data_IF_347850995075
#
_entry.id   IF_347850995075
#
_cell.length_a   1.000
_cell.length_b   1.000
_cell.length_c   1.000
_cell.angle_alpha   90.00
_cell.angle_beta   90.00
_cell.angle_gamma   90.00
#
_symmetry.space_group_name_H-M   'P 1'
#
loop_
_entity.id
_entity.type
_entity.pdbx_description
1 polymer ?
#
# COMPACT_ATOMS: atom_id res chain seq x y z
N UNK A 1 7.76 -8.00 11.11
CA UNK A 1 6.82 -7.07 10.26
C UNK A 1 7.56 -6.57 9.11
N UNK A 2 8.44 -6.32 7.94
CA UNK A 2 8.91 -6.58 6.67
C UNK A 2 8.39 -7.92 5.86
N UNK A 3 8.86 -8.91 6.74
CA UNK A 3 8.84 -10.51 6.02
C UNK A 3 6.73 -10.41 5.43
N UNK A 4 6.22 -9.63 6.73
CA UNK A 4 4.60 -9.99 6.47
C UNK A 4 4.45 -8.95 5.19
N UNK A 5 5.05 -7.53 5.38
CA UNK A 5 4.63 -6.59 4.16
C UNK A 5 4.83 -7.02 2.75
N UNK A 6 6.18 -8.19 2.84
CA UNK A 6 6.70 -8.52 1.08
C UNK A 6 5.85 -10.18 0.87
N UNK A 7 5.66 -10.74 2.12
CA UNK A 7 4.44 -11.62 1.54
C UNK A 7 3.31 -11.46 1.04
N UNK A 8 2.56 -9.99 1.97
CA UNK A 8 1.31 -9.46 1.39
C UNK A 8 1.76 -9.40 -0.04
N UNK A 9 2.79 -8.13 -0.59
CA UNK A 9 3.05 -7.55 -1.86
C UNK A 9 3.11 -8.41 -2.48
N UNK A 10 3.48 -9.76 -2.36
CA UNK A 10 3.71 -10.68 -3.33
C UNK A 10 2.42 -11.65 -3.60
N UNK A 11 1.85 -12.14 -2.69
CA UNK A 11 0.19 -12.29 -2.75
C UNK A 11 -0.50 -11.32 -3.55
N UNK A 12 -0.72 -10.64 -3.05
CA UNK A 12 -1.49 -9.25 -3.99
C UNK A 12 -0.64 -9.23 -6.02
N UNK A 13 0.15 -9.13 -5.94
CA UNK A 13 0.57 -9.17 -6.94
C UNK A 13 0.09 -10.65 -7.87
N UNK A 14 0.29 -11.48 -7.54
CA UNK A 14 -0.38 -12.76 -7.94
C UNK A 14 -2.05 -12.75 -8.12
N UNK A 15 -2.24 -12.20 -7.31
CA UNK A 15 -3.94 -12.07 -7.94
C UNK A 15 -4.24 -11.08 -8.30
N UNK A 16 -3.18 -9.78 -8.49
CA UNK A 16 -3.43 -8.50 -9.94
C UNK A 16 -2.99 -9.02 -10.78
N UNK A 17 -1.86 -9.92 -11.11
CA UNK A 17 -1.35 -10.42 -12.11
C UNK A 17 -2.62 -11.67 -12.89
N UNK A 18 -3.47 -12.33 -12.46
CA UNK A 18 -4.17 -13.47 -12.99
C UNK A 18 -5.50 -12.84 -13.11
N UNK A 19 -5.82 -11.37 -12.80
CA UNK A 19 -6.84 -10.63 -13.18
C UNK A 19 -6.61 -10.30 -14.85
N UNK A 20 -7.49 -10.55 -16.15
CA UNK A 20 -8.14 -9.68 -16.99
C UNK A 20 -7.65 -8.22 -16.75
N UNK A 21 -7.20 -7.82 -18.22
CA UNK A 21 -6.56 -6.38 -17.83
C UNK A 21 -8.20 -5.49 -17.72
N UNK A 22 -9.32 -5.86 -18.66
CA UNK A 22 -10.63 -5.51 -18.99
C UNK A 22 -11.56 -5.65 -17.60
N UNK A 23 -11.41 -6.31 -16.78
CA UNK A 23 -12.44 -6.49 -14.78
C UNK A 23 -11.62 -5.77 -14.37
N UNK A 24 -10.42 -4.75 -14.42
CA UNK A 24 -9.64 -3.85 -13.79
C UNK A 24 -11.06 -2.33 -13.56
N UNK A 25 -12.04 -2.51 -14.74
CA UNK A 25 -12.90 -1.19 -14.70
C UNK A 25 -14.23 -1.53 -13.96
N UNK A 26 -13.91 -2.84 -13.57
CA UNK A 26 -15.11 -3.33 -12.61
C UNK A 26 -15.44 -3.27 -11.44
N UNK A 27 -16.54 -3.71 -10.57
CA UNK A 27 -16.45 -3.22 -9.16
C UNK A 27 -15.58 -4.16 -8.44
N UNK A 28 -14.38 -3.80 -7.31
CA UNK A 28 -14.04 -4.41 -6.52
C UNK A 28 -15.26 -5.00 -5.35
N UNK A 29 -14.42 -5.15 -4.11
CA UNK A 29 -15.32 -5.72 -3.35
C UNK A 29 -15.50 -4.80 -1.96
N UNK A 30 -15.27 -3.54 -2.17
CA UNK A 30 -15.61 -2.47 -1.83
C UNK A 30 -16.63 -1.93 -2.39
N UNK A 31 -17.73 -1.57 -1.93
CA UNK A 31 -18.94 -0.52 -2.59
C UNK A 31 -18.72 0.94 -3.09
N UNK A 32 -18.48 0.81 -4.61
CA UNK A 32 -18.30 1.96 -4.95
C UNK A 32 -17.16 2.43 -5.90
N UNK A 33 -16.17 1.06 -5.34
CA UNK A 33 -14.99 1.17 -5.95
C UNK A 33 -14.38 0.32 -6.43
N UNK A 34 -13.87 0.63 -7.94
CA UNK A 34 -13.31 -0.23 -8.90
C UNK A 34 -12.39 -1.02 -8.54
N UNK A 35 -11.69 -2.63 -9.02
CA UNK A 35 -10.43 -2.80 -8.89
C UNK A 35 -9.37 -2.42 -9.12
N UNK A 36 -9.67 -1.41 -10.21
CA UNK A 36 -8.19 -0.19 -10.37
C UNK A 36 -8.08 0.85 -9.53
N UNK A 37 -8.95 1.42 -8.87
CA UNK A 37 -9.52 2.05 -7.53
C UNK A 37 -8.59 1.33 -6.10
N UNK A 38 -8.42 0.41 -6.44
CA UNK A 38 -7.81 -0.98 -5.22
C UNK A 38 -6.23 -0.38 -5.60
N UNK A 39 -5.95 -1.00 -6.49
CA UNK A 39 -4.55 -1.20 -7.15
C UNK A 39 -4.06 0.14 -7.52
N UNK A 40 -4.45 1.20 -7.66
CA UNK A 40 -4.16 2.88 -7.78
C UNK A 40 -3.67 2.99 -6.38
N UNK A 41 -4.46 2.69 -5.15
CA UNK A 41 -4.62 2.95 -3.71
C UNK A 41 -3.25 1.85 -3.27
N UNK A 42 -2.91 0.95 -3.29
CA UNK A 42 -2.07 0.38 -2.85
C UNK A 42 -0.64 0.78 -3.48
N UNK A 43 -0.88 1.16 -4.61
CA UNK A 43 0.46 1.92 -5.58
C UNK A 43 0.92 3.40 -4.57
N UNK A 44 -0.21 4.17 -4.46
CA UNK A 44 0.40 5.38 -3.88
C UNK A 44 0.39 5.22 -2.19
N UNK A 45 -0.16 3.94 -1.86
CA UNK A 45 0.07 3.81 0.00
C UNK A 45 1.49 3.26 -0.35
N UNK A 46 2.38 3.01 -1.13
CA UNK A 46 3.35 2.36 -1.52
C UNK A 46 4.77 3.30 -1.62
N UNK A 47 4.34 4.20 -2.22
CA UNK A 47 4.71 5.99 -2.65
C UNK A 47 5.19 6.94 -1.88
N UNK A 48 3.41 6.67 -0.43
CA UNK A 48 3.50 7.70 0.37
C UNK A 48 4.54 7.14 1.68
N UNK A 49 4.42 5.50 1.79
CA UNK A 49 5.20 5.35 3.15
C UNK A 49 6.90 5.87 2.35
N UNK A 50 7.32 5.20 1.15
CA UNK A 50 8.76 5.36 0.54
C UNK A 50 9.14 7.33 0.82
N UNK A 51 7.91 8.24 0.44
CA UNK A 51 8.25 9.34 1.07
C UNK A 51 8.68 9.79 2.44
N UNK A 52 7.96 8.99 3.66
CA UNK A 52 8.76 8.69 4.98
C UNK A 52 9.73 8.80 5.08
N UNK A 53 9.81 7.22 4.44
CA UNK A 53 10.86 7.04 4.70
C UNK A 53 12.17 7.52 4.36
N UNK A 54 12.47 8.08 3.43
CA UNK A 54 12.96 9.84 2.43
C UNK A 54 12.85 10.45 3.34
N UNK A 55 12.04 11.33 3.93
CA UNK A 55 12.00 12.07 5.09
C UNK A 55 13.18 12.09 6.10
N UNK A 56 12.60 10.63 6.91
CA UNK A 56 13.77 10.11 7.67
C UNK A 56 15.41 9.73 7.88
N UNK A 57 15.50 9.25 6.52
CA UNK A 57 16.93 9.31 5.98
C UNK A 57 17.72 10.36 5.95
N UNK A 58 16.95 11.40 5.64
CA UNK A 58 17.83 12.96 5.31
C UNK A 58 17.38 13.92 6.78
N UNK A 59 16.37 13.40 7.89
CA UNK A 59 16.06 14.21 8.87
C UNK A 59 15.17 15.45 8.50
N UNK A 60 14.27 15.33 7.78
CA UNK A 60 13.41 16.46 7.24
C UNK A 60 12.10 15.87 7.51
N UNK A 61 11.16 16.35 7.79
CA UNK A 61 9.27 15.77 7.88
C UNK A 61 9.22 16.13 6.35
N UNK A 62 8.72 14.86 5.79
CA UNK A 62 8.41 14.89 4.33
C UNK A 62 6.76 14.21 4.23
N UNK A 63 5.76 14.74 4.39
CA UNK A 63 4.66 14.32 4.58
C UNK A 63 4.49 13.14 3.09
N UNK A 64 3.76 12.09 3.59
CA UNK A 64 3.27 11.04 2.53
C UNK A 64 2.18 11.55 1.31
N UNK A 65 1.08 12.56 1.68
CA UNK A 65 0.86 13.00 0.71
C UNK A 65 0.36 14.65 1.71
N UNK A 66 -0.21 15.59 0.43
CA UNK A 66 -0.16 17.23 0.91
C UNK A 66 -1.42 16.93 1.82
N UNK A 67 -2.36 16.42 1.53
CA UNK A 67 -3.79 16.46 2.32
C UNK A 67 -4.79 15.38 1.97
N UNK A 68 -5.21 14.74 2.72
CA UNK A 68 -6.70 13.84 2.27
C UNK A 68 -7.36 13.54 1.11
N UNK A 69 -7.60 15.31 0.64
CA UNK A 69 -8.44 15.12 -0.57
C UNK A 69 -7.44 14.88 -1.80
N UNK A 70 -6.21 15.52 -1.40
CA UNK A 70 -5.00 15.17 -2.30
C UNK A 70 -4.67 13.94 -2.89
N UNK A 71 -4.75 12.64 -1.53
CA UNK A 71 -4.66 11.28 -2.01
C UNK A 71 -5.79 11.25 -2.33
N UNK A 72 -6.71 11.17 -2.26
CA UNK A 72 -8.07 10.83 -3.15
C UNK A 72 -8.25 10.95 -3.97
N UNK A 73 -7.82 12.27 -4.64
CA UNK A 73 -7.83 12.99 -6.08
C UNK A 73 -6.66 11.68 -6.74
N UNK A 74 -5.34 11.69 -6.21
CA UNK A 74 -4.27 10.70 -6.90
C UNK A 74 -4.99 9.73 -7.28
N UNK A 75 -5.69 8.91 -6.16
CA UNK A 75 -6.02 7.60 -6.16
C UNK A 75 -7.22 7.32 -7.11
N UNK A 76 -8.02 8.56 -7.63
CA UNK A 76 -9.50 8.37 -8.75
C UNK A 76 -8.70 8.77 -9.85
N UNK A 77 -7.75 9.47 -9.76
CA UNK A 77 -6.97 10.09 -10.96
C UNK A 77 -5.81 8.75 -11.75
N UNK A 78 -5.30 8.00 -10.50
CA UNK A 78 -4.68 6.77 -11.05
C UNK A 78 -5.78 5.83 -11.18
N UNK A 79 -6.43 5.46 -10.99
CA UNK A 79 -7.31 4.79 -11.00
C UNK A 79 -8.06 4.43 -12.93
N UNK A 80 -7.55 5.90 -13.26
CA UNK A 80 -8.22 5.89 -14.92
C UNK A 80 -7.18 5.31 -15.74
N UNK A 81 -5.98 4.97 -15.02
CA UNK A 81 -4.71 4.56 -16.45
C UNK A 81 -5.29 3.14 -16.94
N UNK A 82 -4.45 3.09 -17.84
CA UNK A 82 -4.61 1.38 -18.51
C UNK A 82 -4.17 -0.04 -17.45
N UNK A 83 -4.59 -0.41 -17.82
CA UNK A 83 -4.35 -1.88 -17.17
C UNK A 83 -2.61 -1.95 -16.90
N UNK A 84 -1.97 -1.85 -18.01
CA UNK A 84 -0.60 -1.84 -18.23
C UNK A 84 0.01 -0.73 -16.70
N UNK A 85 -0.06 0.15 -17.09
CA UNK A 85 0.09 1.20 -16.03
C UNK A 85 0.35 1.47 -14.66
N UNK A 86 -1.32 0.67 -14.67
CA UNK A 86 -1.59 0.97 -13.43
C UNK A 86 -0.83 -0.61 -12.81
N UNK A 87 -0.32 -1.83 -12.91
CA UNK A 87 0.46 -3.07 -13.28
C UNK A 87 1.68 -2.10 -12.47
N UNK A 88 2.26 -1.41 -13.34
CA UNK A 88 3.82 -0.77 -13.24
C UNK A 88 3.32 0.22 -12.26
N UNK A 89 2.14 1.03 -11.62
CA UNK A 89 2.29 2.14 -10.61
C UNK A 89 2.82 0.86 -9.14
N UNK A 90 1.72 -0.29 -9.49
CA UNK A 90 1.84 -1.35 -8.13
C UNK A 90 3.02 -1.24 -8.07
N UNK A 91 4.48 -2.30 -8.87
CA UNK A 91 5.09 -3.10 -9.24
C UNK A 91 6.56 -1.98 -8.56
N UNK A 92 6.60 -1.32 -9.47
CA UNK A 92 7.49 0.43 -9.08
C UNK A 92 7.48 1.03 -7.32
N UNK A 93 6.32 1.51 -7.08
CA UNK A 93 6.25 1.43 -6.12
C UNK A 93 6.26 0.80 -5.02
N UNK A 94 5.80 -0.70 -5.38
CA UNK A 94 6.34 -1.67 -4.01
C UNK A 94 8.13 -2.07 -3.85
N UNK A 95 8.52 -1.66 -5.34
CA UNK A 95 10.12 -2.08 -5.24
C UNK A 95 10.73 -0.69 -4.19
N UNK A 96 10.72 0.26 -4.80
CA UNK A 96 11.03 2.24 -4.50
C UNK A 96 10.70 1.89 -2.77
N UNK A 97 9.69 1.32 -2.48
CA UNK A 97 9.36 0.99 -0.87
C UNK A 97 10.23 0.21 -0.27
N UNK A 98 10.30 -0.97 -0.73
CA UNK A 98 11.44 -2.02 -0.48
C UNK A 98 13.00 -1.60 -0.42
N UNK A 99 13.66 -0.74 -1.11
CA UNK A 99 14.86 -0.02 -1.52
C UNK A 99 14.93 0.93 -0.23
N UNK A 100 13.98 1.99 0.13
CA UNK A 100 14.07 2.88 1.43
C UNK A 100 14.36 2.36 2.51
N UNK A 101 12.87 1.24 2.18
CA UNK A 101 13.56 0.12 3.95
C UNK A 101 15.05 -0.61 3.81
N UNK A 102 15.45 -1.09 2.70
CA UNK A 102 16.58 -1.63 2.78
C UNK A 102 17.95 -0.71 3.02
N UNK A 103 17.64 0.40 2.13
CA UNK A 103 18.65 1.50 2.80
C UNK A 103 18.66 2.53 3.80
N UNK A 104 17.52 2.70 4.73
CA UNK A 104 17.59 3.00 5.89
C UNK A 104 18.49 2.99 7.11
N UNK A 105 19.40 3.69 7.24
CA UNK A 105 20.28 3.37 8.64
C UNK A 105 19.48 3.17 9.91
N UNK A 106 20.07 2.75 10.73
CA UNK A 106 19.43 1.86 11.92
C UNK A 106 18.81 2.98 12.55
N UNK A 107 19.77 3.72 13.18
CA UNK A 107 19.21 5.27 13.70
C UNK A 107 17.95 5.92 13.30
N UNK A 108 17.56 5.59 11.62
CA UNK A 108 16.65 6.42 10.97
C UNK A 108 15.52 5.90 11.02
N UNK A 109 15.55 4.21 11.90
CA UNK A 109 14.24 3.59 12.02
C UNK A 109 13.61 4.15 13.15
N UNK A 110 14.22 4.52 13.89
CA UNK A 110 13.38 5.44 15.27
C UNK A 110 13.46 6.57 15.06
N UNK A 111 13.15 7.50 13.70
CA UNK A 111 12.65 8.52 13.43
C UNK A 111 11.15 8.47 13.74
N UNK A 112 10.53 10.08 14.21
CA UNK A 112 9.14 10.22 14.16
C UNK A 112 9.15 10.60 13.03
N UNK A 113 7.71 10.21 12.80
CA UNK A 113 7.40 10.21 11.51
C UNK A 113 5.87 10.79 11.61
N UNK A 114 5.05 11.66 11.13
CA UNK A 114 4.03 12.28 10.80
C UNK A 114 2.93 11.52 9.71
N UNK A 115 1.71 11.00 9.94
CA UNK A 115 1.11 9.93 9.36
C UNK A 115 -0.33 11.25 9.05
N UNK A 116 -0.89 11.10 7.70
CA UNK A 116 -1.32 11.92 7.40
C UNK A 116 -3.10 12.38 8.21
N UNK A 117 -3.42 11.67 9.14
CA UNK A 117 -4.37 11.21 9.69
C UNK A 117 -4.11 12.02 10.95
N UNK A 118 -2.81 12.51 11.50
CA UNK A 118 -2.04 13.35 12.46
C UNK A 118 -1.32 12.06 13.31
N UNK A 119 -1.59 11.19 13.18
CA UNK A 119 -0.62 9.77 14.03
C UNK A 119 0.86 10.38 14.13
N UNK A 120 1.48 10.51 15.32
CA UNK A 120 3.05 9.74 14.92
C UNK A 120 3.19 8.21 15.28
N UNK A 121 3.89 7.82 14.35
CA UNK A 121 4.43 6.85 14.11
C UNK A 121 5.76 6.99 14.07
N UNK A 122 6.88 5.88 14.26
CA UNK A 122 8.54 5.92 13.78
C UNK A 122 8.29 4.81 12.23
N UNK A 123 9.49 4.76 11.75
CA UNK A 123 9.87 4.56 10.77
C UNK A 123 9.86 2.96 10.83
N UNK A 124 10.13 2.70 12.14
CA UNK A 124 10.41 0.83 12.39
C UNK A 124 8.64 0.45 11.98
N UNK A 125 7.83 1.29 12.19
CA UNK A 125 6.09 1.06 11.72
C UNK A 125 5.87 0.90 10.58
N UNK A 126 6.23 1.35 9.99
CA UNK A 126 5.74 1.51 8.57
C UNK A 126 5.67 0.31 7.61
N UNK A 127 6.39 -1.20 7.94
CA UNK A 127 6.40 -2.50 7.29
C UNK A 127 5.09 -2.83 8.09
N UNK A 128 4.64 -2.87 8.79
CA UNK A 128 3.00 -3.25 9.77
C UNK A 128 1.73 -2.89 8.93
N UNK A 129 1.90 -1.13 8.90
CA UNK A 129 1.10 -0.60 8.47
C UNK A 129 0.95 -1.16 7.01
N UNK A 130 2.20 -1.41 6.33
CA UNK A 130 1.91 -1.60 4.58
C UNK A 130 1.77 -2.97 4.77
N UNK A 131 1.29 -3.97 5.54
CA UNK A 131 1.60 -5.39 6.12
C UNK A 131 0.26 -5.36 5.79
N UNK A 132 -0.84 -4.64 7.02
CA UNK A 132 -1.88 -4.39 7.25
C UNK A 132 -2.54 -3.69 6.27
N UNK A 133 -2.70 -3.08 5.42
CA UNK A 133 -3.07 -2.53 4.29
C UNK A 133 -3.05 -3.64 3.19
N UNK A 134 -1.89 -4.49 2.82
CA UNK A 134 -1.48 -4.98 1.53
C UNK A 134 -2.66 -6.41 1.54
N UNK A 135 -2.96 -6.82 3.11
CA UNK A 135 -3.15 -7.95 3.32
C UNK A 135 -5.36 -8.01 3.16
N UNK A 136 -5.09 -6.67 3.77
CA UNK A 136 -6.40 -5.99 3.17
C UNK A 136 -7.28 -5.66 1.94
N UNK A 137 -5.83 -5.26 1.06
CA UNK A 137 -6.30 -4.96 0.19
C UNK A 137 -6.45 -5.93 -1.31
N UNK A 138 -6.20 -7.12 -0.86
CA UNK A 138 -6.16 -8.54 -1.33
C UNK A 138 -7.68 -9.25 -1.02
N UNK A 139 -8.34 -8.62 -0.10
CA UNK A 139 -9.50 -9.27 -0.14
C UNK A 139 -10.28 -8.06 -0.73
N UNK A 140 -10.16 -6.67 -0.39
CA UNK A 140 -10.67 -5.57 -1.50
C UNK A 140 -10.44 -5.76 -2.64
N UNK A 141 -9.80 -6.60 -3.52
CA UNK A 141 -9.56 -6.12 -5.10
C UNK A 141 -10.51 -7.76 -5.70
N UNK A 142 -11.02 -8.29 -4.84
CA UNK A 142 -12.22 -9.41 -5.07
C UNK A 142 -11.77 -9.71 -6.20
N UNK A 143 -10.44 -11.04 -6.06
CA UNK A 143 -9.98 -11.61 -6.99
C UNK A 143 -9.54 -13.16 -6.63
N UNK A 144 -10.22 -13.57 -5.63
CA UNK A 144 -10.27 -15.22 -5.34
C UNK A 144 -9.78 -15.00 -3.69
N UNK A 145 -9.14 -13.84 -2.94
CA UNK A 145 -8.63 -13.69 -2.11
C UNK A 145 -9.11 -14.18 -0.82
N UNK A 146 -8.90 -15.04 0.24
CA UNK A 146 -9.70 -15.15 1.56
C UNK A 146 -9.48 -14.57 2.34
N UNK A 147 -9.76 -14.32 3.90
CA UNK A 147 -9.59 -14.54 5.34
C UNK A 147 -8.56 -15.16 5.84
N UNK A 148 -9.00 -16.74 5.06
CA UNK A 148 -8.05 -17.70 5.65
C UNK A 148 -6.54 -17.54 5.02
N UNK A 149 -6.27 -16.62 3.94
CA UNK A 149 -5.04 -16.38 3.67
C UNK A 149 -4.30 -15.30 4.56
N UNK A 150 -4.99 -14.27 4.92
CA UNK A 150 -4.09 -13.55 5.63
C UNK A 150 -3.29 -14.31 6.76
N UNK A 151 -2.12 -13.62 7.27
CA UNK A 151 -1.54 -14.29 8.64
C UNK A 151 -2.23 -14.14 9.70
N UNK A 152 -2.36 -15.14 10.34
CA UNK A 152 -3.18 -15.45 11.71
C UNK A 152 -2.91 -13.46 12.76
N UNK A 153 -1.69 -13.28 12.28
CA UNK A 153 -1.26 -11.88 13.27
C UNK A 153 -2.00 -10.73 12.95
N UNK A 154 -2.52 -10.68 11.90
CA UNK A 154 -3.38 -9.83 10.90
C UNK A 154 -5.09 -10.09 10.96
N UNK A 155 -5.64 -10.98 11.29
CA UNK A 155 -6.66 -11.30 11.09
C UNK A 155 -7.79 -10.38 12.09
N UNK A 156 -7.45 -10.09 12.99
CA UNK A 156 -8.07 -9.49 13.83
C UNK A 156 -8.77 -8.30 13.23
N UNK A 157 -7.74 -7.16 12.59
CA UNK A 157 -7.86 -6.19 12.37
C UNK A 157 -8.53 -6.48 10.90
N UNK A 158 -8.00 -7.75 10.30
CA UNK A 158 -9.11 -7.73 8.97
C UNK A 158 -10.63 -7.58 8.80
N UNK A 159 -11.09 -8.14 10.54
CA UNK A 159 -12.50 -8.44 10.39
C UNK A 159 -13.16 -7.14 11.05
N UNK A 160 -13.02 -5.90 11.20
CA UNK A 160 -13.19 -4.83 11.70
C UNK A 160 -13.75 -3.98 10.49
N UNK A 161 -14.12 -4.63 9.22
CA UNK A 161 -15.05 -3.71 8.54
C UNK A 161 -16.16 -3.94 7.81
#
# INVERSE_FOLDING_TARGET
NLLLARRGTAYFARLLNALPDDVLVDNSAVVGQTRAQIVAGVGYHARGLARLMEGARRGVETPEHHSLAAQRAEVILGSSLPARALRGLFDHAAIHLDVEWRDLPGPAWDAQLRRLDGQIITARDTPIIRAQMIWQAALDLDAGAQISDIPPSLRAEALLK
#
